data_IF_432360279542
#
_entry.id   IF_432360279542
#
_cell.length_a   1.000
_cell.length_b   1.000
_cell.length_c   1.000
_cell.angle_alpha   90.00
_cell.angle_beta   90.00
_cell.angle_gamma   90.00
#
_symmetry.space_group_name_H-M   'P 1'
#
loop_
_entity.id
_entity.type
_entity.pdbx_description
1 polymer ?
#
# COMPACT_ATOMS: atom_id res chain seq x y z
N UNK A 1 5.09 19.67 4.03
CA UNK A 1 6.25 20.52 5.31
C UNK A 1 6.94 19.91 5.88
N UNK A 2 6.82 18.08 6.21
CA UNK A 2 8.00 17.01 6.22
C UNK A 2 8.73 16.30 5.26
N UNK A 3 7.84 15.78 4.69
CA UNK A 3 7.80 15.28 3.62
C UNK A 3 8.77 16.15 2.55
N UNK A 4 8.37 17.01 2.44
CA UNK A 4 9.49 18.10 1.57
C UNK A 4 10.88 18.77 2.52
N UNK A 5 10.60 18.31 3.50
CA UNK A 5 12.00 18.43 3.93
C UNK A 5 13.10 17.85 3.39
N UNK A 6 13.32 16.53 3.39
CA UNK A 6 13.83 15.51 2.87
C UNK A 6 13.91 15.25 1.20
N UNK A 7 13.83 15.95 0.62
CA UNK A 7 14.08 16.27 -0.73
C UNK A 7 15.22 16.16 -1.51
N UNK A 8 16.16 15.85 -2.40
CA UNK A 8 15.12 15.05 -3.03
C UNK A 8 15.08 13.31 -2.75
N UNK A 9 14.82 13.14 -1.32
CA UNK A 9 14.61 11.63 -1.13
C UNK A 9 13.20 10.96 -1.32
N UNK A 10 12.63 10.51 -2.47
CA UNK A 10 11.15 10.07 -2.79
C UNK A 10 10.86 9.54 -1.04
N UNK A 11 9.68 10.02 -0.56
CA UNK A 11 8.81 10.06 0.57
C UNK A 11 7.13 10.63 1.01
N UNK A 12 6.41 9.12 1.21
CA UNK A 12 5.04 9.95 1.84
C UNK A 12 4.94 9.73 3.10
N UNK A 13 4.07 9.98 3.61
CA UNK A 13 3.25 9.58 4.98
C UNK A 13 1.72 8.85 4.55
N UNK A 14 1.53 7.73 5.42
CA UNK A 14 0.49 7.25 5.50
C UNK A 14 0.06 6.84 6.68
N UNK A 15 -1.67 6.76 7.05
CA UNK A 15 -1.90 5.97 7.91
C UNK A 15 -1.82 4.98 8.21
N UNK A 16 -2.87 4.36 9.68
CA UNK A 16 -2.42 2.79 9.96
C UNK A 16 -3.15 1.37 8.99
N UNK A 17 -4.03 2.00 7.89
CA UNK A 17 -4.83 1.67 6.79
C UNK A 17 -3.73 1.54 6.05
N UNK A 18 -3.15 2.23 5.94
CA UNK A 18 -2.05 2.32 4.64
C UNK A 18 -2.37 3.18 3.68
N UNK A 19 -3.19 4.14 3.78
CA UNK A 19 -4.00 5.42 3.22
C UNK A 19 -2.45 6.85 2.90
N UNK A 20 -2.34 6.95 1.98
CA UNK A 20 -1.15 8.05 1.80
C UNK A 20 -1.79 9.07 2.27
N UNK A 21 -1.62 10.07 2.52
CA UNK A 21 -1.80 11.33 3.39
C UNK A 21 -1.53 12.30 2.60
N UNK A 22 0.49 12.31 2.27
CA UNK A 22 1.05 13.36 1.75
C UNK A 22 2.20 12.36 1.05
N UNK A 23 2.62 13.37 0.03
CA UNK A 23 3.94 13.33 -0.81
C UNK A 23 4.75 14.03 -0.82
N UNK A 24 6.08 14.05 -1.47
CA UNK A 24 6.79 14.98 -2.28
C UNK A 24 7.09 14.26 -3.72
N UNK A 25 7.33 15.02 -4.44
CA UNK A 25 7.44 15.35 -5.92
C UNK A 25 8.62 14.21 -6.19
N UNK A 26 9.35 14.32 -5.40
CA UNK A 26 10.80 12.81 -5.56
C UNK A 26 9.91 11.41 -5.77
N UNK A 27 9.09 11.39 -5.06
CA UNK A 27 8.40 9.89 -4.97
C UNK A 27 7.20 10.23 -6.28
N UNK A 28 6.47 11.11 -6.57
CA UNK A 28 5.84 11.17 -7.58
C UNK A 28 5.84 10.59 -8.67
N UNK A 29 7.28 11.28 -8.79
CA UNK A 29 8.18 11.34 -10.53
C UNK A 29 8.64 10.24 -10.17
N UNK A 30 8.79 9.00 -9.30
CA UNK A 30 9.33 8.06 -9.42
C UNK A 30 8.17 7.11 -9.77
N UNK A 31 6.84 6.99 -8.81
CA UNK A 31 6.11 5.77 -9.00
C UNK A 31 4.87 6.69 -9.74
N UNK A 32 4.03 7.52 -9.39
CA UNK A 32 3.11 8.31 -9.77
C UNK A 32 2.39 9.32 -9.02
N UNK A 33 1.74 10.30 -10.26
CA UNK A 33 1.26 12.00 -9.14
C UNK A 33 0.11 11.35 -8.41
N UNK A 34 0.61 11.47 -6.98
CA UNK A 34 -0.62 10.59 -6.31
C UNK A 34 -1.89 11.79 -6.15
N UNK A 35 -1.37 12.92 -6.76
CA UNK A 35 -2.62 14.18 -7.01
C UNK A 35 -3.53 13.52 -8.12
N UNK A 36 -3.06 13.24 -8.98
CA UNK A 36 -3.99 12.35 -10.34
C UNK A 36 -4.68 11.30 -9.75
N UNK A 37 -4.75 10.74 -8.37
CA UNK A 37 -5.32 9.34 -8.44
C UNK A 37 -6.57 10.20 -7.18
N UNK A 38 -7.85 9.29 -6.99
CA UNK A 38 -8.54 9.94 -6.11
C UNK A 38 -8.51 9.33 -4.70
N UNK A 39 -9.38 9.94 -4.10
CA UNK A 39 -8.69 9.57 -2.28
C UNK A 39 -8.46 8.47 -2.33
N UNK A 40 -9.27 7.43 -2.67
CA UNK A 40 -9.68 6.15 -2.29
C UNK A 40 -8.80 5.37 -2.71
N UNK A 41 -8.46 5.64 -3.82
CA UNK A 41 -7.10 4.86 -4.88
C UNK A 41 -5.53 5.17 -4.10
N UNK A 42 -5.44 6.46 -2.98
CA UNK A 42 -4.38 6.30 -2.76
C UNK A 42 -4.37 5.67 -1.23
N UNK A 43 -3.67 4.10 -1.63
CA UNK A 43 -3.53 3.11 -0.51
C UNK A 43 -2.26 2.15 -0.83
N UNK A 44 -1.15 2.31 0.27
CA UNK A 44 0.13 1.41 -0.53
C UNK A 44 -0.12 0.20 -1.03
N UNK A 45 -0.89 -0.26 -0.21
CA UNK A 45 -1.50 -1.46 -0.47
C UNK A 45 -2.14 -1.70 -1.86
N UNK A 46 -2.65 -1.16 -1.92
CA UNK A 46 -3.54 -0.98 -3.63
C UNK A 46 -2.83 -0.83 -4.46
N UNK A 47 -1.67 -0.22 -4.61
CA UNK A 47 -0.78 0.61 -5.23
C UNK A 47 0.26 -0.82 -5.87
N UNK A 48 0.37 -1.56 -4.46
CA UNK A 48 1.47 -2.63 -4.80
C UNK A 48 0.61 -3.27 -5.69
N UNK A 49 -0.38 -4.04 -5.45
CA UNK A 49 -0.93 -4.76 -6.43
C UNK A 49 -1.95 -4.41 -7.68
N UNK A 50 -2.54 -3.34 -7.98
CA UNK A 50 -3.26 -2.32 -9.33
C UNK A 50 -2.33 -2.02 -10.00
N UNK A 51 -1.34 -1.36 -9.11
CA UNK A 51 -0.38 0.40 -10.48
C UNK A 51 0.78 -0.52 -10.81
N UNK A 52 1.28 -0.32 -11.85
CA UNK A 52 2.08 -1.52 -12.78
C UNK A 52 3.96 -0.52 -12.38
N UNK A 53 3.86 0.74 -11.95
CA UNK A 53 5.15 1.11 -11.75
C UNK A 53 5.52 0.78 -9.72
N UNK A 54 4.54 -0.11 -9.44
CA UNK A 54 4.95 -0.70 -7.93
C UNK A 54 5.56 -1.69 -8.30
N UNK A 55 4.60 -2.36 -9.27
CA UNK A 55 5.26 -4.19 -9.11
C UNK A 55 6.54 -4.32 -10.21
N UNK A 56 6.85 -3.56 -10.72
CA UNK A 56 8.09 -3.60 -11.65
C UNK A 56 9.01 -2.53 -10.74
N UNK A 57 9.11 -1.44 -10.18
CA UNK A 57 10.14 -0.56 -9.53
C UNK A 57 10.72 -0.95 -8.03
N UNK A 58 9.74 -2.01 -7.26
CA UNK A 58 10.27 -2.51 -6.10
C UNK A 58 10.98 -3.76 -6.72
N UNK A 59 12.58 -3.77 -6.52
CA UNK A 59 13.07 -5.02 -6.76
C UNK A 59 12.56 -6.38 -5.90
N UNK A 60 12.34 -5.90 -4.49
CA UNK A 60 11.81 -7.35 -3.69
C UNK A 60 10.15 -7.08 -3.88
N UNK A 61 9.28 -6.86 -4.82
CA UNK A 61 8.03 -6.65 -4.34
C UNK A 61 6.99 -7.47 -3.92
N UNK A 62 7.36 -9.05 -3.77
CA UNK A 62 6.67 -10.23 -3.35
C UNK A 62 7.04 -9.82 -1.85
N UNK A 63 8.26 -9.87 -1.61
CA UNK A 63 8.78 -9.91 0.13
C UNK A 63 8.25 -8.54 0.82
N UNK A 64 8.01 -7.16 -0.09
CA UNK A 64 7.31 -6.29 -0.11
C UNK A 64 6.04 -6.50 0.47
N UNK A 65 4.82 -6.87 -0.75
CA UNK A 65 3.59 -6.85 -0.85
C UNK A 65 2.79 -7.68 0.53
N UNK A 66 4.07 -8.81 0.88
CA UNK A 66 3.60 -10.20 1.80
C UNK A 66 3.56 -9.36 3.35
N UNK A 67 4.50 -8.33 3.39
CA UNK A 67 5.01 -7.68 4.87
C UNK A 67 3.77 -6.96 4.79
N UNK A 68 2.97 -5.76 3.14
CA UNK A 68 2.15 -4.91 3.89
C UNK A 68 0.99 -6.39 4.05
N UNK A 69 0.55 -7.27 3.17
CA UNK A 69 -0.30 -7.43 4.02
C UNK A 69 -0.51 -7.99 4.89
N UNK A 70 0.37 -8.22 5.91
CA UNK A 70 1.03 -8.90 7.45
C UNK A 70 0.52 -7.62 8.00
N UNK A 71 1.00 -6.03 7.94
CA UNK A 71 0.92 -5.07 9.02
C UNK A 71 -0.54 -4.60 8.31
N UNK A 72 -1.32 -4.37 7.15
CA UNK A 72 -2.71 -4.46 7.35
C UNK A 72 -3.52 -5.01 7.70
N UNK A 73 -3.43 -6.77 7.99
CA UNK A 73 -4.07 -7.62 9.00
C UNK A 73 -3.46 -7.21 10.25
N UNK A 74 -2.73 -7.13 10.60
CA UNK A 74 -2.63 -6.37 12.03
C UNK A 74 -3.50 -5.15 12.54
N UNK A 75 -3.41 -4.03 11.64
CA UNK A 75 -4.04 -2.94 11.27
C UNK A 75 -5.67 -3.42 11.44
N UNK A 76 -6.41 -3.83 10.73
CA UNK A 76 -7.75 -4.77 10.93
C UNK A 76 -8.09 -4.62 12.12
N UNK A 77 -7.04 -5.69 12.57
CA UNK A 77 -7.73 -6.64 14.07
C UNK A 77 -7.52 -5.43 15.06
N UNK A 78 -7.04 -4.15 14.80
CA UNK A 78 -7.06 -3.16 16.18
C UNK A 78 -7.70 -2.04 15.67
N UNK A 79 -8.41 -2.32 14.38
CA UNK A 79 -9.28 -1.44 13.82
C UNK A 79 -10.62 -1.38 14.37
N UNK A 80 -11.44 -0.20 15.34
CA UNK A 80 -12.37 0.20 15.20
C UNK A 80 -13.63 -0.26 14.55
N UNK A 81 -13.64 -0.08 13.55
CA UNK A 81 -14.41 0.17 12.37
C UNK A 81 -13.11 -0.78 11.03
N UNK A 82 -14.23 -2.22 10.53
CA UNK A 82 -13.30 -3.00 9.95
C UNK A 82 -14.08 -2.50 8.70
N UNK A 83 -15.22 -2.00 8.42
CA UNK A 83 -15.38 -2.10 6.97
C UNK A 83 -14.43 -1.41 6.05
N UNK A 84 -14.12 0.08 6.43
CA UNK A 84 -13.07 0.12 5.20
C UNK A 84 -11.74 -0.94 4.84
N UNK A 85 -11.52 -1.64 5.22
CA UNK A 85 -10.31 -2.44 5.75
C UNK A 85 -10.90 -3.82 4.19
N UNK A 86 -12.33 -4.25 4.75
CA UNK A 86 -13.00 -5.40 4.20
C UNK A 86 -13.26 -5.10 2.89
N UNK A 87 -13.70 -3.99 2.39
CA UNK A 87 -13.87 -2.92 1.29
C UNK A 87 -12.80 -3.44 0.37
N UNK A 88 -11.27 -2.54 0.77
CA UNK A 88 -10.05 -2.72 0.25
C UNK A 88 -9.92 -3.99 -0.31
N UNK A 89 -9.84 -5.39 0.99
CA UNK A 89 -9.69 -6.78 1.13
C UNK A 89 -10.68 -7.34 -0.92
N UNK A 90 -11.98 -7.26 -0.88
CA UNK A 90 -12.93 -7.33 -1.41
C UNK A 90 -12.51 -6.73 -2.89
N UNK A 91 -11.99 -5.88 -2.59
CA UNK A 91 -11.27 -4.65 -4.21
C UNK A 91 -9.94 -5.63 -4.86
N UNK A 92 -9.39 -5.74 -3.41
CA UNK A 92 -8.08 -6.29 -4.29
C UNK A 92 -8.24 -7.64 -4.52
N UNK A 93 -9.00 -8.71 -3.83
CA UNK A 93 -9.29 -10.20 -4.12
C UNK A 93 -9.70 -10.24 -5.75
N UNK A 94 -10.41 -9.03 -5.92
CA UNK A 94 -11.27 -8.87 -7.26
C UNK A 94 -10.10 -8.95 -8.16
N UNK A 95 -9.36 -7.36 -7.99
CA UNK A 95 -8.42 -7.01 -9.03
C UNK A 95 -7.11 -7.80 -9.38
N UNK A 96 -6.59 -8.66 -7.85
CA UNK A 96 -5.02 -9.31 -8.17
C UNK A 96 -5.36 -10.68 -7.75
N UNK A 97 -5.06 -11.64 -8.26
CA UNK A 97 -4.57 -13.20 -7.45
C UNK A 97 -4.04 -13.53 -6.83
N UNK A 98 -3.19 -12.87 -7.05
CA UNK A 98 -1.70 -12.76 -6.25
C UNK A 98 -1.97 -12.31 -4.92
N UNK A 99 -2.95 -11.43 -4.56
CA UNK A 99 -3.05 -11.04 -3.84
C UNK A 99 -4.33 -11.70 -3.01
N UNK A 100 -5.65 -12.14 -3.67
CA UNK A 100 -6.46 -13.45 -3.64
C UNK A 100 -5.40 -14.52 -2.89
N UNK A 101 -4.76 -15.04 -3.14
CA UNK A 101 -4.01 -16.53 -2.82
C UNK A 101 -3.23 -15.90 -1.53
N UNK A 102 -2.52 -14.90 -1.52
CA UNK A 102 -1.57 -14.52 -0.33
C UNK A 102 -2.47 -14.30 1.17
N UNK A 103 -3.94 -13.26 0.17
CA UNK A 103 -4.94 -12.51 1.93
C UNK A 103 -5.84 -14.17 2.17
N UNK A 104 -5.39 -15.15 2.42
CA UNK A 104 -5.69 -16.77 2.42
C UNK A 104 -4.34 -17.15 3.28
N UNK A 105 -3.61 -17.03 2.58
CA UNK A 105 -2.58 -17.49 3.39
C UNK A 105 -2.40 -16.36 4.43
N UNK A 106 -2.38 -17.46 6.16
CA UNK A 106 -2.18 -17.19 6.87
C UNK A 106 -0.71 -17.20 7.76
N UNK A 107 0.12 -17.93 6.90
CA UNK A 107 1.56 -18.20 7.02
C UNK A 107 2.50 -17.03 6.26
N UNK A 108 1.39 -16.20 5.22
CA UNK A 108 2.34 -14.93 5.25
C UNK A 108 2.60 -14.02 6.18
N UNK A 109 4.23 -14.10 6.08
CA UNK A 109 5.23 -13.50 7.50
C UNK A 109 5.42 -11.92 6.84
N UNK A 110 5.39 -10.57 7.63
CA UNK A 110 6.27 -9.91 7.31
C UNK A 110 7.61 -9.75 7.84
N UNK A 111 8.40 -8.97 7.58
CA UNK A 111 9.47 -8.58 8.50
C UNK A 111 9.91 -9.43 9.48
N UNK A 112 11.05 -10.00 10.19
CA UNK A 112 11.62 -9.77 11.26
C UNK A 112 12.27 -8.31 11.07
#
# INVERSE_FOLDING_TARGET
>A
MLVRAIDPIPAYVRNTRLDILTWNDAIADLFVDYGSLQPHERNTLRLLFVYRPYRTLIRDWEQMSCCMISTFRAARVQAADKRPFDSLVEELSELSPEFSDWWQDLDVKGFD
#
